data_IF_923711335732
#
_entry.id   IF_923711335732
#
_cell.length_a   1.000
_cell.length_b   1.000
_cell.length_c   1.000
_cell.angle_alpha   90.00
_cell.angle_beta   90.00
_cell.angle_gamma   90.00
#
_symmetry.space_group_name_H-M   'P 1'
#
loop_
_entity.id
_entity.type
_entity.pdbx_description
1 polymer ?
#
# COMPACT_ATOMS: atom_id res chain seq x y z
N UNK A 1 -10.18 36.09 -35.60
CA UNK A 1 -9.84 34.92 -36.68
C UNK A 1 -10.19 33.57 -36.05
N UNK A 2 -10.53 32.09 -36.19
CA UNK A 2 -11.26 31.51 -35.72
C UNK A 2 -10.16 30.18 -34.70
N UNK A 3 -11.15 30.00 -33.99
CA UNK A 3 -10.69 28.48 -33.09
C UNK A 3 -9.25 27.43 -33.48
N UNK A 4 -8.64 26.93 -32.71
CA UNK A 4 -8.54 25.37 -33.28
C UNK A 4 -8.27 25.01 -31.61
N UNK A 5 -9.82 24.77 -31.30
CA UNK A 5 -9.50 23.64 -30.01
C UNK A 5 -8.92 22.00 -30.18
N UNK A 6 -8.05 21.87 -30.15
CA UNK A 6 -7.75 20.40 -29.97
C UNK A 6 -8.63 19.07 -29.10
N UNK A 7 -9.09 18.13 -29.67
CA UNK A 7 -9.90 17.14 -29.33
C UNK A 7 -8.59 16.48 -28.61
N UNK A 8 -8.78 16.00 -27.03
CA UNK A 8 -8.56 15.36 -26.05
C UNK A 8 -9.41 14.54 -26.05
N UNK A 9 -9.19 12.85 -26.67
CA UNK A 9 -9.25 11.92 -27.17
C UNK A 9 -9.37 11.27 -25.47
N UNK A 10 -10.65 11.11 -25.13
CA UNK A 10 -10.50 10.19 -23.43
C UNK A 10 -10.49 8.98 -23.92
N UNK A 11 -8.89 7.90 -23.70
CA UNK A 11 -8.36 6.74 -23.73
C UNK A 11 -9.42 6.28 -22.19
N UNK A 12 -10.67 6.35 -22.10
CA UNK A 12 -11.13 5.23 -20.65
C UNK A 12 -10.86 3.86 -20.96
N UNK A 13 -10.32 3.42 -20.25
CA UNK A 13 -10.28 2.05 -20.31
C UNK A 13 -11.16 1.51 -19.60
N UNK A 14 -12.26 1.03 -20.17
CA UNK A 14 -13.43 -0.08 -19.59
C UNK A 14 -13.01 -0.68 -18.73
N UNK A 15 -13.44 -1.42 -17.60
CA UNK A 15 -13.15 -2.38 -17.16
C UNK A 15 -12.72 -3.60 -17.40
N UNK A 16 -11.43 -3.83 -16.79
CA UNK A 16 -10.33 -4.92 -16.75
C UNK A 16 -10.53 -5.58 -15.42
N UNK A 17 -11.69 -5.97 -15.09
CA UNK A 17 -11.25 -7.12 -14.30
C UNK A 17 -10.39 -8.11 -14.36
N UNK A 18 -9.27 -7.82 -13.20
CA UNK A 18 -8.37 -9.06 -14.05
C UNK A 18 -7.96 -9.94 -12.34
N UNK A 19 -8.30 -10.64 -12.89
CA UNK A 19 -8.96 -12.01 -11.63
C UNK A 19 -7.46 -12.41 -11.55
N UNK A 20 -7.26 -12.27 -10.13
CA UNK A 20 -6.01 -13.20 -9.36
C UNK A 20 -5.37 -14.80 -10.34
N UNK A 21 -4.16 -14.65 -11.17
CA UNK A 21 -3.39 -16.12 -11.24
C UNK A 21 -2.00 -16.18 -11.04
N UNK A 22 -2.12 -16.38 -9.35
CA UNK A 22 -0.50 -17.00 -9.07
C UNK A 22 -0.67 -18.44 -9.70
N UNK A 23 0.62 -18.61 -10.75
CA UNK A 23 1.19 -19.45 -11.36
C UNK A 23 2.54 -20.30 -10.64
N UNK A 24 2.45 -20.88 -9.69
CA UNK A 24 3.11 -21.69 -8.99
C UNK A 24 3.72 -22.82 -10.16
N UNK A 25 4.99 -22.35 -10.52
CA UNK A 25 5.74 -23.39 -11.47
C UNK A 25 6.12 -24.30 -10.54
N UNK A 26 5.48 -26.14 -11.47
CA UNK A 26 6.48 -27.15 -11.20
C UNK A 26 5.92 -27.98 -12.38
N UNK A 27 6.68 -28.40 -12.96
CA UNK A 27 7.32 -28.10 -14.54
C UNK A 27 6.38 -30.33 -14.92
N UNK A 28 6.55 -30.47 -16.00
CA UNK A 28 6.88 -31.34 -17.04
C UNK A 28 6.14 -31.68 -18.69
N UNK A 29 6.87 -31.76 -19.73
CA UNK A 29 6.98 -31.98 -20.95
C UNK A 29 5.81 -32.15 -21.59
N UNK A 30 5.14 -31.43 -22.51
CA UNK A 30 4.46 -32.03 -23.45
C UNK A 30 4.28 -31.07 -24.59
N UNK A 31 4.80 -31.90 -26.45
CA UNK A 31 4.95 -30.65 -27.06
C UNK A 31 3.69 -30.56 -27.63
N UNK A 32 3.27 -29.16 -28.25
CA UNK A 32 2.28 -29.03 -29.59
C UNK A 32 2.25 -27.25 -29.66
N UNK A 33 2.54 -27.18 -30.96
CA UNK A 33 3.12 -25.58 -31.88
C UNK A 33 1.64 -24.76 -31.61
N UNK A 34 1.93 -23.81 -31.11
CA UNK A 34 2.30 -22.21 -31.99
C UNK A 34 3.27 -21.13 -31.23
N UNK A 35 4.17 -21.02 -32.13
CA UNK A 35 5.18 -20.08 -32.29
C UNK A 35 5.00 -18.60 -32.44
N UNK A 36 4.45 -18.13 -31.59
CA UNK A 36 4.76 -16.48 -31.54
C UNK A 36 5.51 -16.53 -30.25
N UNK A 37 6.34 -16.28 -29.75
CA UNK A 37 7.03 -15.45 -28.65
C UNK A 37 6.28 -14.07 -29.19
N UNK A 38 5.37 -13.49 -29.18
CA UNK A 38 5.24 -12.16 -29.28
C UNK A 38 6.16 -11.48 -27.65
N UNK A 39 7.13 -11.48 -27.43
CA UNK A 39 7.69 -10.21 -27.06
C UNK A 39 6.48 -9.21 -26.86
N UNK A 40 5.90 -9.01 -25.65
CA UNK A 40 4.91 -7.88 -25.49
C UNK A 40 5.66 -6.37 -26.45
N UNK A 41 4.71 -5.96 -27.47
CA UNK A 41 5.10 -5.30 -28.44
C UNK A 41 6.02 -4.17 -27.76
N UNK A 42 6.77 -3.10 -28.24
CA UNK A 42 7.13 -2.07 -27.37
C UNK A 42 6.23 -0.77 -27.28
N UNK A 43 5.18 -0.81 -27.90
CA UNK A 43 3.73 -0.14 -27.95
C UNK A 43 3.32 -0.89 -26.23
N UNK A 44 2.89 -2.51 -26.37
CA UNK A 44 2.37 -3.11 -25.29
C UNK A 44 3.38 -2.79 -24.19
N UNK A 45 4.40 -3.27 -23.68
CA UNK A 45 5.12 -3.16 -22.94
C UNK A 45 5.07 -1.81 -22.17
N UNK A 46 5.45 -0.73 -22.86
CA UNK A 46 4.90 1.01 -22.40
C UNK A 46 3.38 1.03 -21.86
N UNK A 47 2.32 0.55 -22.49
CA UNK A 47 1.41 0.65 -21.76
C UNK A 47 1.09 -0.33 -20.73
N UNK A 48 1.90 -1.83 -20.48
CA UNK A 48 1.34 -2.34 -19.12
C UNK A 48 2.20 -1.45 -18.26
N UNK A 49 3.76 -1.37 -18.66
CA UNK A 49 4.39 -0.35 -17.44
C UNK A 49 3.77 0.84 -16.91
N UNK A 50 2.76 1.90 -17.85
CA UNK A 50 2.39 3.26 -17.22
C UNK A 50 1.15 2.56 -16.44
N UNK A 51 0.31 1.44 -16.33
CA UNK A 51 -1.11 0.57 -15.82
C UNK A 51 -0.35 0.53 -14.69
N UNK A 52 0.90 -0.27 -14.68
CA UNK A 52 1.05 -0.99 -13.17
C UNK A 52 2.01 0.02 -12.51
N UNK A 53 2.53 1.49 -12.75
CA UNK A 53 2.85 2.10 -12.29
C UNK A 53 1.99 3.16 -11.77
N UNK A 54 1.05 3.44 -12.82
CA UNK A 54 -0.08 3.99 -12.05
C UNK A 54 -0.89 3.40 -10.92
N UNK A 55 -1.23 2.27 -10.79
CA UNK A 55 -1.59 1.39 -10.00
C UNK A 55 -0.54 1.21 -8.62
N UNK A 56 0.44 1.05 -8.77
CA UNK A 56 1.44 1.31 -7.62
C UNK A 56 1.17 2.80 -7.22
N UNK A 57 1.32 3.52 -8.05
CA UNK A 57 1.04 4.80 -7.16
C UNK A 57 -0.31 5.19 -6.46
N UNK A 58 -1.68 4.51 -6.85
CA UNK A 58 -2.79 4.72 -6.34
C UNK A 58 -3.30 3.59 -5.01
N UNK A 59 -2.32 2.78 -4.77
CA UNK A 59 -2.26 1.70 -3.86
C UNK A 59 -1.14 2.20 -2.50
N UNK A 60 -0.25 3.11 -3.14
CA UNK A 60 0.51 3.81 -1.76
C UNK A 60 -0.10 5.03 -1.36
N UNK A 61 -0.83 6.13 -2.93
CA UNK A 61 -1.87 7.14 -2.03
C UNK A 61 -2.83 6.53 -0.86
N UNK A 62 -3.39 5.45 -1.02
CA UNK A 62 -4.51 4.76 -0.42
C UNK A 62 -4.02 4.54 1.57
N UNK A 63 -2.62 4.10 1.13
CA UNK A 63 -1.92 3.69 2.30
C UNK A 63 -2.02 5.04 3.30
N UNK A 64 -1.51 6.04 2.16
CA UNK A 64 -1.38 7.62 3.11
C UNK A 64 -2.31 8.03 3.45
N UNK A 65 -4.00 7.53 3.00
CA UNK A 65 -4.96 8.00 3.16
C UNK A 65 -5.16 7.23 4.35
N UNK A 66 -5.02 6.08 4.86
CA UNK A 66 -5.26 5.35 5.98
C UNK A 66 -4.32 5.56 7.52
N UNK A 67 -3.23 6.27 7.08
CA UNK A 67 -2.21 7.23 8.19
C UNK A 67 -2.96 8.15 8.66
N UNK A 68 -3.60 8.69 7.57
CA UNK A 68 -3.95 9.87 8.09
C UNK A 68 -5.38 9.41 8.63
N UNK A 69 -5.77 8.52 8.28
CA UNK A 69 -7.51 8.68 9.06
C UNK A 69 -6.60 7.64 10.41
N UNK A 70 -5.72 7.29 10.90
CA UNK A 70 -5.17 6.40 11.82
C UNK A 70 -4.93 7.54 13.13
N UNK A 71 -4.05 8.54 12.45
CA UNK A 71 -3.37 9.82 13.31
C UNK A 71 -4.09 10.66 13.84
N UNK A 72 -4.49 10.89 14.86
CA UNK A 72 -5.41 11.92 15.22
C UNK A 72 -5.25 13.44 15.47
N UNK A 73 -3.77 14.00 14.87
CA UNK A 73 -2.93 14.74 14.73
C UNK A 73 -2.67 15.45 13.59
N UNK A 74 -3.23 14.49 12.73
CA UNK A 74 -3.28 14.79 10.62
C UNK A 74 -4.66 15.55 10.73
N UNK A 75 -4.79 16.96 10.50
CA UNK A 75 -5.77 17.52 10.01
C UNK A 75 -5.76 17.33 8.53
N UNK A 76 -7.12 17.90 7.90
CA UNK A 76 -7.05 17.46 6.25
C UNK A 76 -6.53 18.58 5.76
N UNK A 77 -6.33 19.45 6.15
CA UNK A 77 -4.86 20.49 5.44
C UNK A 77 -3.88 19.97 5.38
N UNK A 78 -3.01 18.76 6.41
CA UNK A 78 -1.81 18.60 6.51
C UNK A 78 -1.49 17.03 6.11
N UNK A 79 -2.39 16.40 5.55
CA UNK A 79 -2.77 15.03 4.89
C UNK A 79 -2.12 15.39 3.60
N UNK A 80 -2.13 16.75 3.27
CA UNK A 80 -0.94 16.90 1.58
C UNK A 80 0.11 16.53 1.55
N UNK A 81 1.23 16.40 2.70
CA UNK A 81 2.27 16.52 2.70
C UNK A 81 2.78 14.92 3.10
N UNK A 82 3.38 14.23 2.09
CA UNK A 82 3.84 12.92 2.57
C UNK A 82 4.94 12.65 3.57
N UNK A 83 5.86 13.82 3.50
CA UNK A 83 6.59 14.26 4.96
C UNK A 83 5.41 14.44 6.34
N UNK A 84 5.14 15.33 6.45
CA UNK A 84 4.63 15.60 7.69
C UNK A 84 3.07 14.38 7.97
N UNK A 85 2.86 13.03 7.31
CA UNK A 85 2.17 12.33 7.25
C UNK A 85 2.78 11.49 7.94
N UNK A 86 4.10 11.00 7.57
CA UNK A 86 5.00 9.98 7.94
C UNK A 86 5.57 10.31 9.79
N UNK A 87 5.49 11.84 9.65
CA UNK A 87 6.87 12.50 10.94
C UNK A 87 5.47 12.37 11.73
N UNK A 88 4.16 12.96 11.49
CA UNK A 88 3.29 12.95 12.82
C UNK A 88 2.73 11.64 13.10
N UNK A 89 2.59 10.59 12.17
CA UNK A 89 2.65 8.79 12.23
C UNK A 89 3.75 8.62 12.97
N UNK A 90 4.67 8.94 13.39
CA UNK A 90 6.00 8.48 13.77
C UNK A 90 5.68 8.84 14.98
N UNK A 91 5.56 10.25 15.76
CA UNK A 91 5.46 10.69 16.59
C UNK A 91 4.18 9.97 17.48
N UNK A 92 3.25 10.12 16.47
CA UNK A 92 1.65 9.41 17.45
C UNK A 92 2.20 7.66 17.76
N UNK A 93 2.86 7.15 16.96
CA UNK A 93 3.38 5.88 17.31
C UNK A 93 3.94 5.42 18.90
N UNK A 94 4.91 6.39 19.24
CA UNK A 94 5.66 6.57 20.54
C UNK A 94 5.18 7.18 21.33
N UNK A 95 3.50 8.14 21.15
CA UNK A 95 2.92 8.88 22.31
C UNK A 95 2.20 7.72 22.81
N UNK A 96 1.38 6.52 21.45
CA UNK A 96 0.63 5.03 21.97
C UNK A 96 1.64 4.14 22.99
N UNK A 97 2.90 4.18 22.35
CA UNK A 97 3.85 3.54 23.41
C UNK A 97 3.67 3.50 24.99
N UNK A 98 4.05 5.14 24.99
CA UNK A 98 4.26 5.75 26.19
C UNK A 98 2.87 5.59 27.16
N UNK A 99 1.97 6.36 26.61
CA UNK A 99 0.29 5.85 27.09
C UNK A 99 -0.03 4.25 27.58
N UNK A 100 0.77 3.51 26.37
CA UNK A 100 0.35 1.93 26.65
C UNK A 100 1.28 1.37 28.06
N UNK A 101 2.40 2.41 28.15
CA UNK A 101 2.97 1.69 29.71
C UNK A 101 2.48 2.70 30.93
N UNK A 102 2.05 3.76 30.52
CA UNK A 102 1.32 4.66 32.03
C UNK A 102 0.13 3.71 32.53
N UNK A 103 -0.38 3.20 31.51
CA UNK A 103 -2.00 2.03 31.80
C UNK A 103 -1.14 1.17 31.94
N UNK A 104 -0.25 0.67 31.81
CA UNK A 104 0.23 -1.09 32.33
C UNK A 104 -0.10 -0.48 33.78
N UNK A 105 1.50 0.65 34.30
CA UNK A 105 1.91 0.83 35.41
C UNK A 105 0.20 0.73 36.59
N UNK A 106 -0.63 1.80 35.84
CA UNK A 106 -2.12 1.94 36.72
C UNK A 106 -3.13 0.88 36.93
N UNK A 107 -2.55 0.05 36.09
CA UNK A 107 -3.99 -1.47 36.09
C UNK A 107 -2.74 -2.37 37.17
N UNK A 108 -1.22 -2.39 37.39
CA UNK A 108 -0.75 -2.36 38.43
C UNK A 108 -0.60 -1.87 39.94
N UNK A 109 -0.57 -0.86 40.06
CA UNK A 109 -1.21 -0.34 40.60
C UNK A 109 -2.65 -0.36 41.46
N UNK A 110 -3.38 -0.38 40.97
CA UNK A 110 -4.49 -1.30 40.79
C UNK A 110 -4.98 -2.43 41.17
N UNK A 111 -3.95 -3.44 40.98
CA UNK A 111 -4.16 -4.66 41.06
C UNK A 111 -4.89 -5.58 40.09
N UNK A 112 -4.74 -4.56 38.91
CA UNK A 112 -5.71 -5.25 37.69
C UNK A 112 -4.52 -6.39 36.80
N UNK A 113 -4.42 -7.02 36.71
CA UNK A 113 -3.56 -8.42 35.97
C UNK A 113 -3.77 -7.82 34.26
N UNK A 114 -3.06 -7.35 33.78
CA UNK A 114 -2.68 -7.11 32.64
C UNK A 114 -2.53 -8.24 31.42
N UNK A 115 -3.02 -9.05 30.44
CA UNK A 115 -2.74 -9.89 29.49
C UNK A 115 -1.38 -9.63 28.78
N UNK A 116 -1.11 -10.99 28.34
CA UNK A 116 0.30 -10.47 28.09
C UNK A 116 0.42 -9.95 26.44
N UNK A 117 -1.08 -10.48 25.73
CA UNK A 117 -0.78 -10.03 24.22
C UNK A 117 -1.40 -8.22 24.46
N UNK A 118 -1.60 -7.74 25.77
CA UNK A 118 -1.87 -6.32 25.61
C UNK A 118 -0.33 -5.39 25.85
N UNK A 119 1.21 -6.26 26.02
CA UNK A 119 2.30 -6.19 26.13
C UNK A 119 2.67 -5.58 24.71
N UNK A 120 3.37 -3.90 24.65
CA UNK A 120 3.89 -3.85 24.11
C UNK A 120 5.22 -4.78 23.68
N UNK A 121 5.79 -5.84 22.43
CA UNK A 121 6.91 -6.58 22.42
C UNK A 121 7.92 -6.08 21.12
N UNK A 122 7.05 -4.88 20.45
CA UNK A 122 8.26 -4.63 19.91
C UNK A 122 7.79 -5.26 18.24
N UNK A 123 8.24 -5.18 17.19
CA UNK A 123 8.12 -5.28 15.86
C UNK A 123 8.60 -6.68 16.07
N UNK A 124 8.49 -8.04 14.95
CA UNK A 124 8.74 -9.34 15.49
C UNK A 124 9.91 -8.86 13.81
N UNK A 125 11.24 -9.32 14.34
CA UNK A 125 12.00 -9.10 13.12
C UNK A 125 11.67 -10.21 12.50
N UNK A 126 11.33 -11.15 12.06
CA UNK A 126 10.74 -12.61 11.71
C UNK A 126 10.64 -12.65 9.93
N UNK A 127 11.46 -11.18 9.40
CA UNK A 127 10.93 -11.19 8.20
C UNK A 127 9.69 -11.02 7.30
N UNK A 128 8.76 -11.23 7.85
CA UNK A 128 7.54 -11.02 7.43
C UNK A 128 6.48 -9.46 6.90
N UNK A 129 7.65 -8.82 7.35
CA UNK A 129 7.32 -7.60 6.98
C UNK A 129 7.65 -7.13 5.34
N UNK A 130 8.79 -7.98 5.60
CA UNK A 130 9.85 -7.70 3.93
C UNK A 130 8.74 -8.08 2.51
N UNK A 131 7.92 -9.20 2.76
CA UNK A 131 7.23 -9.59 1.35
C UNK A 131 6.37 -9.08 0.86
N UNK A 132 7.16 -8.25 -0.44
CA UNK A 132 5.51 -7.57 -0.87
C UNK A 132 6.14 -8.26 -2.47
#
# INVERSE_FOLDING_TARGET
MPSSSLPTEDLNPTDANVENQESNMSGSKGKQKKTKSSNLSEEEKKAHHIASEQKRRENIRAEFDKLVSLTPSLTAQESRSELNILTKSADYIDQLKEENLKLIELCRQKGIEVPEELIYKGPQNDGSDIAI
#
